data_IF_093236983418
#
_entry.id   IF_093236983418
#
_cell.length_a   1.000
_cell.length_b   1.000
_cell.length_c   1.000
_cell.angle_alpha   90.00
_cell.angle_beta   90.00
_cell.angle_gamma   90.00
#
_symmetry.space_group_name_H-M   'P 1'
#
loop_
_entity.id
_entity.type
_entity.pdbx_description
1 polymer ?
#
# COMPACT_ATOMS: atom_id res chain seq x y z
N UNK A 1 7.11 4.95 12.23
CA UNK A 1 7.66 5.84 10.93
C UNK A 1 6.96 5.44 9.96
N UNK A 2 6.36 6.04 9.15
CA UNK A 2 5.51 5.79 7.75
C UNK A 2 6.79 5.98 6.30
N UNK A 3 7.06 4.49 6.01
CA UNK A 3 7.89 4.40 4.69
C UNK A 3 7.13 4.63 3.29
N UNK A 4 7.76 5.51 2.89
CA UNK A 4 7.26 5.78 1.35
C UNK A 4 8.21 4.91 0.38
N UNK A 5 7.64 4.36 -0.84
CA UNK A 5 8.43 4.25 -1.75
C UNK A 5 8.51 4.72 -2.86
N UNK A 6 9.04 6.00 -3.38
CA UNK A 6 8.89 7.00 -4.67
C UNK A 6 9.52 5.99 -5.70
N UNK A 7 8.90 5.96 -6.62
CA UNK A 7 9.29 5.18 -7.94
C UNK A 7 9.10 6.14 -9.52
N UNK A 8 10.02 6.21 -10.01
CA UNK A 8 10.60 6.76 -10.79
C UNK A 8 10.55 8.47 -10.47
N UNK A 9 11.20 8.85 -9.69
CA UNK A 9 11.39 9.99 -9.24
C UNK A 9 12.22 10.96 -9.94
N UNK A 10 11.82 11.73 -10.52
CA UNK A 10 12.09 13.21 -11.56
C UNK A 10 12.92 14.06 -10.19
N UNK A 11 13.57 15.01 -10.91
CA UNK A 11 13.84 16.40 -10.26
C UNK A 11 13.21 16.66 -9.84
N UNK A 12 11.74 17.50 -10.67
CA UNK A 12 10.44 18.06 -10.45
C UNK A 12 10.25 17.51 -8.40
N UNK A 13 10.41 16.11 -8.63
CA UNK A 13 9.49 15.14 -7.02
C UNK A 13 10.68 15.36 -6.29
N UNK A 14 11.77 15.88 -6.20
CA UNK A 14 13.19 16.20 -5.32
C UNK A 14 12.25 17.35 -3.58
N UNK A 15 11.28 18.36 -4.78
CA UNK A 15 11.22 19.19 -4.00
C UNK A 15 10.14 18.17 -2.42
N UNK A 16 8.96 18.21 -3.66
CA UNK A 16 8.13 16.91 -2.60
C UNK A 16 8.37 16.12 -1.86
N UNK A 17 9.71 14.81 -1.94
CA UNK A 17 10.68 14.35 -1.08
C UNK A 17 10.75 14.92 0.52
N UNK A 18 11.35 16.31 -0.12
CA UNK A 18 11.81 17.00 1.29
C UNK A 18 10.89 17.36 2.05
N UNK A 19 9.79 17.79 1.31
CA UNK A 19 8.78 18.02 1.98
C UNK A 19 7.66 17.31 3.06
N UNK A 20 8.16 15.83 2.04
CA UNK A 20 7.42 14.77 2.78
C UNK A 20 8.13 14.11 4.07
N UNK A 21 9.50 14.47 3.70
CA UNK A 21 10.26 14.13 4.79
C UNK A 21 10.43 14.51 6.02
N UNK A 22 10.05 16.03 5.76
CA UNK A 22 10.20 17.45 6.73
C UNK A 22 8.54 17.41 7.25
N UNK A 23 7.33 16.31 7.45
CA UNK A 23 6.18 15.97 7.42
C UNK A 23 6.56 14.58 8.37
N UNK A 24 7.70 13.73 8.42
CA UNK A 24 8.13 12.85 9.43
C UNK A 24 8.28 11.51 8.45
N UNK A 25 8.10 11.35 7.06
CA UNK A 25 7.97 10.43 6.57
C UNK A 25 9.38 10.14 5.86
N UNK A 26 9.38 8.29 5.69
CA UNK A 26 10.99 8.26 5.45
C UNK A 26 10.77 7.90 3.78
N UNK A 27 11.71 8.87 2.81
CA UNK A 27 11.19 8.64 1.76
C UNK A 27 12.60 7.86 0.76
N UNK A 28 12.03 6.59 -0.14
CA UNK A 28 13.18 5.84 -0.64
C UNK A 28 12.88 5.84 -2.00
N UNK A 29 13.64 6.21 -2.70
CA UNK A 29 13.15 6.57 -4.56
C UNK A 29 14.03 5.77 -5.33
N UNK A 30 13.35 4.93 -5.87
CA UNK A 30 13.73 3.85 -6.65
C UNK A 30 13.46 4.01 -8.18
N UNK A 31 13.81 3.01 -9.78
CA UNK A 31 13.57 3.11 -10.63
C UNK A 31 12.53 2.06 -10.17
N UNK A 32 11.09 1.93 -11.51
CA UNK A 32 10.64 1.24 -11.60
C UNK A 32 11.33 -0.49 -11.79
N UNK A 33 12.10 -0.59 -11.82
CA UNK A 33 12.72 -1.82 -12.75
C UNK A 33 13.26 -2.18 -11.60
N UNK A 34 13.65 -1.67 -10.42
CA UNK A 34 13.74 -1.92 -8.91
C UNK A 34 13.01 -1.77 -7.86
N UNK A 35 12.23 -1.31 -8.26
CA UNK A 35 10.53 -1.24 -7.09
C UNK A 35 9.85 -2.18 -6.58
N UNK A 36 10.51 -3.87 -7.27
CA UNK A 36 9.72 -4.73 -6.80
C UNK A 36 10.48 -5.56 -5.98
N UNK A 37 12.23 -5.16 -6.11
CA UNK A 37 13.05 -5.85 -4.70
C UNK A 37 12.40 -5.23 -3.65
N UNK A 38 12.46 -3.77 -3.44
CA UNK A 38 12.11 -2.95 -2.32
C UNK A 38 10.76 -3.99 -1.95
N UNK A 39 9.34 -4.06 -2.43
CA UNK A 39 8.51 -4.86 -2.29
C UNK A 39 8.65 -5.91 -1.68
N UNK A 40 9.63 -7.28 -2.29
CA UNK A 40 9.86 -8.43 -2.02
C UNK A 40 10.88 -8.59 -1.05
N UNK A 41 11.91 -7.50 -0.17
CA UNK A 41 12.38 -7.46 1.03
C UNK A 41 11.78 -7.48 2.11
N UNK A 42 10.72 -7.31 2.52
CA UNK A 42 9.95 -7.00 3.47
C UNK A 42 9.85 -6.32 4.02
N UNK A 43 10.23 -5.04 3.64
CA UNK A 43 10.38 -3.36 4.06
C UNK A 43 8.75 -3.61 4.19
N UNK A 44 8.66 -2.75 5.59
CA UNK A 44 7.43 -1.85 5.47
C UNK A 44 7.03 -0.82 4.54
N UNK A 45 6.40 -0.90 3.36
CA UNK A 45 6.09 -0.39 2.54
C UNK A 45 4.85 0.34 3.11
N UNK A 46 4.68 1.35 3.95
CA UNK A 46 3.06 2.06 3.76
C UNK A 46 2.88 2.77 2.92
N UNK A 47 3.64 3.29 2.13
CA UNK A 47 2.68 4.33 0.76
C UNK A 47 3.95 4.20 -0.29
N UNK A 48 3.15 3.40 -1.74
CA UNK A 48 3.67 3.38 -2.88
C UNK A 48 3.58 4.72 -3.58
N UNK A 49 4.26 5.68 -3.44
CA UNK A 49 4.24 7.02 -4.82
C UNK A 49 4.93 6.80 -6.21
N UNK A 50 4.07 6.29 -7.09
CA UNK A 50 4.36 6.17 -8.74
C UNK A 50 3.92 7.22 -9.22
N UNK A 51 5.27 7.90 -9.99
CA UNK A 51 5.56 8.76 -11.18
C UNK A 51 4.81 7.92 -12.36
N UNK A 52 4.04 9.31 -13.06
CA UNK A 52 3.43 8.54 -13.99
C UNK A 52 3.82 9.98 -15.33
N UNK A 53 4.71 10.73 -14.82
CA UNK A 53 4.93 12.27 -15.51
C UNK A 53 5.97 11.55 -16.39
N UNK A 54 6.47 10.65 -17.10
CA UNK A 54 7.40 10.27 -17.68
C UNK A 54 7.52 9.33 -18.93
N UNK A 55 5.82 8.79 -18.60
CA UNK A 55 5.05 7.72 -19.20
C UNK A 55 5.93 6.21 -18.68
N UNK A 56 5.98 5.78 -17.60
CA UNK A 56 6.75 4.88 -18.14
C UNK A 56 5.93 3.36 -18.29
N UNK A 57 6.63 2.41 -18.69
CA UNK A 57 6.53 1.42 -19.43
C UNK A 57 4.84 1.02 -18.65
N UNK A 58 3.55 0.66 -19.43
CA UNK A 58 2.33 0.53 -19.20
C UNK A 58 2.26 -1.06 -18.40
N UNK A 59 2.97 -2.13 -18.94
CA UNK A 59 2.73 -3.01 -18.49
C UNK A 59 3.47 -3.38 -17.42
N UNK A 60 5.18 -3.06 -17.24
CA UNK A 60 5.83 -2.94 -16.01
C UNK A 60 4.72 -1.98 -14.42
N UNK A 61 4.33 -1.19 -14.89
CA UNK A 61 3.31 -0.81 -13.81
C UNK A 61 2.16 -1.58 -13.63
N UNK A 62 1.47 -2.02 -14.16
CA UNK A 62 0.65 -3.29 -14.10
C UNK A 62 0.62 -4.49 -13.56
N UNK A 63 2.77 -4.91 -13.53
CA UNK A 63 3.20 -5.45 -13.36
C UNK A 63 3.51 -5.75 -11.45
N UNK A 64 4.32 -4.22 -11.57
CA UNK A 64 4.23 -3.76 -10.28
C UNK A 64 2.93 -3.45 -9.25
N UNK A 65 2.31 -3.06 -9.53
CA UNK A 65 1.12 -2.71 -8.88
C UNK A 65 -0.29 -3.97 -8.72
N UNK A 66 0.12 -5.40 -8.91
CA UNK A 66 -0.45 -6.63 -9.18
C UNK A 66 -0.36 -6.86 -7.28
N UNK A 67 -1.87 -7.89 -6.90
CA UNK A 67 -2.40 -7.58 -5.76
C UNK A 67 -1.46 -8.48 -4.52
N UNK A 68 -0.89 -8.94 -5.52
CA UNK A 68 0.27 -10.52 -4.67
C UNK A 68 1.50 -9.71 -4.49
N UNK A 69 1.99 -8.77 -5.01
CA UNK A 69 3.11 -7.49 -4.33
C UNK A 69 3.06 -6.40 -3.42
N UNK A 70 1.96 -6.05 -3.55
CA UNK A 70 1.38 -4.52 -2.66
C UNK A 70 0.61 -5.68 -1.27
N UNK A 71 1.34 -5.16 -0.18
CA UNK A 71 0.58 -5.43 1.04
C UNK A 71 -0.83 -4.56 0.68
N UNK A 72 -1.57 -5.77 1.37
CA UNK A 72 -3.31 -4.77 1.70
C UNK A 72 -3.21 -3.32 2.49
N UNK A 73 -2.70 -3.52 3.06
CA UNK A 73 -2.00 -2.17 4.12
C UNK A 73 -1.34 -1.27 3.26
N UNK A 74 -0.63 -1.26 2.28
CA UNK A 74 -0.13 -0.04 1.42
C UNK A 74 -1.40 0.71 0.77
N UNK A 75 -0.90 2.45 1.21
CA UNK A 75 -1.38 3.21 -0.07
C UNK A 75 -0.78 3.30 -1.37
N UNK A 76 -1.39 3.16 -2.40
CA UNK A 76 -0.69 3.26 -3.57
C UNK A 76 -1.70 4.60 -4.09
N UNK A 77 -0.47 5.53 -4.16
CA UNK A 77 -1.17 6.96 -5.25
C UNK A 77 0.03 7.00 -6.34
N UNK A 78 -0.80 7.43 -7.47
CA UNK A 78 -0.18 8.08 -8.39
C UNK A 78 0.51 9.73 -8.58
N UNK A 79 1.53 10.21 -9.25
CA UNK A 79 2.12 10.99 -9.06
C UNK A 79 1.74 11.61 -11.01
N UNK A 80 0.92 12.72 -11.39
CA UNK A 80 0.53 12.87 -12.45
C UNK A 80 1.17 14.34 -13.07
N UNK A 81 0.62 14.64 -14.16
CA UNK A 81 0.27 16.31 -14.60
C UNK A 81 -1.01 16.51 -14.74
N UNK A 82 -1.54 17.69 -14.92
CA UNK A 82 -2.78 18.15 -14.97
C UNK A 82 -3.75 17.77 -16.36
N UNK A 83 -2.87 17.42 -17.51
CA UNK A 83 -3.16 17.22 -18.88
C UNK A 83 -3.33 15.54 -19.05
N UNK A 84 -2.51 15.06 -17.96
CA UNK A 84 -2.70 13.32 -18.05
C UNK A 84 -3.66 12.58 -17.29
N UNK A 85 -4.40 13.62 -16.44
CA UNK A 85 -5.60 13.35 -15.76
C UNK A 85 -6.85 12.79 -16.98
N UNK A 86 -6.80 12.92 -18.07
CA UNK A 86 -7.91 12.79 -19.11
C UNK A 86 -7.59 11.14 -19.47
N UNK A 87 -6.37 10.80 -19.01
CA UNK A 87 -5.64 9.62 -20.28
C UNK A 87 -5.35 8.52 -18.94
N UNK A 88 -5.48 9.00 -17.45
CA UNK A 88 -5.15 8.07 -16.15
C UNK A 88 -5.94 6.62 -16.56
N UNK A 89 -5.23 5.37 -16.37
CA UNK A 89 -5.51 4.18 -16.64
C UNK A 89 -6.56 4.26 -15.06
N UNK A 90 -7.79 3.78 -14.87
CA UNK A 90 -8.77 3.81 -14.00
C UNK A 90 -8.61 2.13 -13.79
N UNK A 91 -7.79 1.36 -14.39
CA UNK A 91 -8.03 -0.07 -14.05
C UNK A 91 -6.56 -0.45 -13.21
N UNK A 92 -5.73 0.85 -13.06
CA UNK A 92 -4.65 0.72 -11.86
C UNK A 92 -5.18 0.45 -10.17
N UNK A 93 -5.16 -0.21 -9.98
CA UNK A 93 -5.63 -0.45 -8.76
C UNK A 93 -4.72 1.09 -7.48
N UNK A 94 -5.28 2.14 -7.89
CA UNK A 94 -4.76 3.41 -7.02
C UNK A 94 -5.83 3.78 -6.07
N UNK A 95 -5.14 4.27 -4.87
CA UNK A 95 -6.05 4.70 -3.52
C UNK A 95 -6.92 6.30 -3.81
N UNK A 96 -5.27 7.06 -4.67
CA UNK A 96 -5.57 8.81 -4.61
C UNK A 96 -4.33 8.99 -5.80
N UNK A 97 -4.51 9.86 -6.44
CA UNK A 97 -3.54 10.80 -6.95
C UNK A 97 -3.14 12.15 -7.06
N UNK A 98 -1.71 12.59 -6.90
CA UNK A 98 -1.13 13.69 -6.55
C UNK A 98 -1.05 14.43 -8.01
N UNK A 99 -2.12 15.80 -8.38
CA UNK A 99 -1.60 16.39 -9.55
C UNK A 99 -0.60 17.42 -9.27
N UNK A 100 0.56 17.13 -10.37
CA UNK A 100 1.29 18.46 -9.99
C UNK A 100 0.75 19.73 -10.83
N UNK A 101 1.19 21.02 -10.33
CA UNK A 101 2.23 21.38 -9.25
C UNK A 101 1.45 21.27 -7.62
N UNK A 102 1.54 20.56 -6.95
CA UNK A 102 1.11 20.39 -5.56
C UNK A 102 1.57 21.20 -4.88
N UNK A 103 1.27 21.49 -3.45
CA UNK A 103 1.35 21.52 -2.27
C UNK A 103 2.17 20.78 -1.72
N UNK A 104 3.42 21.26 -0.85
CA UNK A 104 3.71 19.60 0.20
C UNK A 104 2.44 19.25 0.95
N UNK A 105 2.14 20.30 1.56
CA UNK A 105 0.62 20.24 2.73
C UNK A 105 -0.31 19.35 2.26
N UNK A 106 -0.97 19.43 0.65
CA UNK A 106 -1.71 18.93 -0.03
C UNK A 106 -1.35 17.26 -0.41
N UNK A 107 -0.28 17.23 -0.79
CA UNK A 107 0.40 15.71 -0.88
C UNK A 107 0.21 15.13 0.30
N UNK A 108 0.97 16.01 1.53
CA UNK A 108 1.20 14.88 2.82
C UNK A 108 -0.64 14.87 3.27
N UNK A 109 -1.44 15.63 3.40
CA UNK A 109 -2.43 15.28 3.33
C UNK A 109 -3.53 13.83 2.58
N UNK A 110 -3.21 13.89 1.30
CA UNK A 110 -3.51 12.83 0.62
C UNK A 110 -3.29 11.44 0.80
N UNK A 111 -1.81 11.30 0.99
CA UNK A 111 -1.44 10.06 1.64
C UNK A 111 -2.10 9.78 3.03
N UNK A 112 -1.72 10.78 3.69
CA UNK A 112 -2.38 10.58 5.60
C UNK A 112 -4.24 10.28 5.26
N UNK A 113 -4.91 10.79 4.14
CA UNK A 113 -5.95 10.04 4.09
C UNK A 113 -6.20 8.78 3.47
N UNK A 114 -5.18 8.22 2.70
CA UNK A 114 -5.12 6.95 2.06
C UNK A 114 -4.76 5.91 2.93
N UNK A 115 -4.00 6.05 3.64
CA UNK A 115 -3.54 5.43 5.41
C UNK A 115 -4.75 5.37 5.94
N UNK A 116 -5.39 6.54 6.16
CA UNK A 116 -6.49 6.50 7.08
C UNK A 116 -7.61 5.07 6.28
N UNK A 117 -7.85 5.36 5.27
CA UNK A 117 -8.65 4.22 4.73
C UNK A 117 -8.08 3.21 4.61
N UNK A 118 -6.98 2.38 4.17
CA UNK A 118 -6.67 1.22 4.61
C UNK A 118 -7.01 0.76 6.10
N UNK A 119 -6.49 1.67 6.85
CA UNK A 119 -6.69 1.10 8.11
C UNK A 119 -8.31 1.12 9.05
N UNK A 120 -9.00 2.03 7.97
CA UNK A 120 -10.04 1.93 7.83
C UNK A 120 -10.92 0.28 7.24
N UNK A 121 -10.97 0.11 6.71
CA UNK A 121 -11.06 -1.37 5.61
C UNK A 121 -10.20 -2.48 6.26
N UNK A 122 -8.97 -2.31 7.30
CA UNK A 122 -8.53 -3.46 7.86
C UNK A 122 -9.65 -3.74 9.28
N UNK A 123 -10.15 -2.97 9.80
CA UNK A 123 -10.94 -2.78 11.15
C UNK A 123 -12.41 -3.56 10.80
N UNK A 124 -13.03 -3.82 9.36
CA UNK A 124 -14.11 -4.75 9.09
C UNK A 124 -13.93 -5.76 8.35
N UNK A 125 -13.14 -6.21 7.87
CA UNK A 125 -12.68 -7.43 7.30
C UNK A 125 -11.73 -8.28 7.62
N UNK A 126 -10.56 -7.64 8.74
CA UNK A 126 -9.95 -8.42 9.47
C UNK A 126 -10.25 -8.78 11.00
N UNK A 127 -10.16 -10.00 11.67
CA UNK A 127 -9.92 -10.41 12.75
C UNK A 127 -8.78 -10.40 13.32
N UNK A 128 -8.05 -9.74 14.55
CA UNK A 128 -7.04 -9.39 14.92
C UNK A 128 -6.66 -9.83 16.52
N UNK A 129 -5.75 -11.10 16.72
CA UNK A 129 -6.11 -11.74 18.33
C UNK A 129 -4.24 -11.49 18.68
N UNK A 130 -3.86 -10.48 19.14
CA UNK A 130 -2.99 -10.74 19.38
C UNK A 130 -1.77 -10.17 18.64
N UNK A 131 -0.86 -11.01 18.12
CA UNK A 131 0.00 -10.86 16.72
C UNK A 131 -0.65 -11.64 16.03
N UNK A 132 -1.75 -12.58 15.81
CA UNK A 132 -2.75 -13.12 14.80
C UNK A 132 -3.23 -11.70 14.06
N UNK A 133 -3.16 -12.20 13.03
CA UNK A 133 -4.10 -11.31 11.95
C UNK A 133 -4.69 -11.84 10.91
N UNK A 134 -6.62 -12.67 10.70
CA UNK A 134 -6.91 -12.63 9.87
C UNK A 134 -7.85 -11.92 8.69
N UNK A 135 -7.24 -12.29 7.59
CA UNK A 135 -7.46 -11.34 6.78
C UNK A 135 -8.83 -12.28 5.86
N UNK A 136 -10.47 -11.83 6.18
CA UNK A 136 -11.54 -12.21 5.36
C UNK A 136 -11.79 -12.44 4.01
N UNK A 137 -11.10 -11.16 3.63
CA UNK A 137 -11.47 -11.28 2.34
C UNK A 137 -10.39 -11.98 1.18
N UNK A 138 -9.07 -12.26 1.74
CA UNK A 138 -8.30 -13.33 0.81
C UNK A 138 -7.95 -14.32 1.81
N UNK A 139 -8.33 -14.88 2.43
CA UNK A 139 -8.38 -16.58 3.48
C UNK A 139 -6.78 -16.39 3.49
N UNK A 140 -6.62 -14.95 4.03
CA UNK A 140 -4.68 -15.22 4.73
C UNK A 140 -4.89 -14.92 6.12
N UNK A 141 -3.93 -15.63 6.66
CA UNK A 141 -3.52 -15.64 7.59
C UNK A 141 -2.25 -15.18 8.27
N UNK A 142 -1.65 -14.06 8.90
CA UNK A 142 -0.72 -13.52 9.70
C UNK A 142 -0.35 -13.79 10.95
N UNK A 143 0.80 -13.85 11.46
CA UNK A 143 0.79 -13.93 12.79
C UNK A 143 2.71 -12.99 12.99
N UNK A 144 2.19 -11.87 13.35
CA UNK A 144 3.09 -10.61 13.16
C UNK A 144 3.02 -10.18 11.78
N UNK A 145 4.22 -10.52 10.68
CA UNK A 145 4.57 -10.08 9.37
C UNK A 145 4.46 -11.35 8.93
N UNK A 146 4.92 -12.12 9.51
CA UNK A 146 4.89 -13.50 8.66
C UNK A 146 3.76 -14.10 7.94
N UNK A 147 3.43 -13.93 6.89
CA UNK A 147 2.00 -15.71 6.41
C UNK A 147 2.03 -16.79 6.72
N UNK A 148 0.90 -17.11 7.46
CA UNK A 148 0.90 -18.95 7.69
C UNK A 148 -0.27 -19.20 6.53
N UNK A 149 0.10 -20.29 6.04
CA UNK A 149 -0.29 -21.41 4.97
C UNK A 149 -1.20 -22.27 5.77
N UNK A 150 -2.25 -21.83 5.42
CA UNK A 150 -3.28 -23.08 5.98
C UNK A 150 -3.99 -23.52 4.77
N UNK A 151 -4.42 -25.10 5.33
CA UNK A 151 -5.67 -25.34 4.45
C UNK A 151 -6.72 -24.66 4.84
N UNK A 152 -7.88 -24.70 3.97
CA UNK A 152 -9.01 -24.38 4.06
C UNK A 152 -9.61 -24.01 5.14
N UNK A 153 -9.77 -25.56 5.82
CA UNK A 153 -10.74 -26.02 7.18
C UNK A 153 -9.84 -25.71 8.26
N UNK A 154 -8.46 -25.67 8.22
CA UNK A 154 -7.19 -24.70 9.64
C UNK A 154 -7.78 -23.57 9.43
N UNK A 155 -7.77 -22.84 8.71
CA UNK A 155 -8.27 -21.41 8.34
C UNK A 155 -9.95 -21.33 9.10
N UNK A 156 -10.73 -22.07 8.88
CA UNK A 156 -12.02 -21.94 9.30
C UNK A 156 -12.15 -22.22 10.51
N UNK A 157 -11.64 -22.98 10.96
CA UNK A 157 -11.23 -23.57 12.40
C UNK A 157 -10.64 -22.36 13.24
N UNK A 158 -9.87 -21.52 12.54
CA UNK A 158 -9.21 -20.60 13.16
C UNK A 158 -9.46 -19.21 13.58
N UNK A 159 -10.57 -18.99 12.06
CA UNK A 159 -11.40 -17.79 11.83
C UNK A 159 -12.44 -18.11 13.09
N UNK A 160 -13.07 -19.66 13.57
CA UNK A 160 -14.30 -19.21 13.71
C UNK A 160 -13.85 -19.76 15.00
N UNK A 161 -12.71 -20.08 15.81
CA UNK A 161 -12.15 -19.70 17.15
C UNK A 161 -11.81 -18.26 17.52
N UNK A 162 -11.31 -17.49 16.52
CA UNK A 162 -10.77 -15.93 17.10
C UNK A 162 -12.52 -15.03 17.04
N UNK A 163 -13.59 -15.74 16.11
CA UNK A 163 -14.67 -14.82 16.39
C UNK A 163 -14.81 -15.53 17.68
N UNK A 164 -15.01 -16.43 18.38
CA UNK A 164 -15.56 -17.11 19.41
C UNK A 164 -14.42 -16.91 21.03
N UNK A 165 -13.61 -15.90 20.92
CA UNK A 165 -12.87 -15.22 21.85
C UNK A 165 -13.41 -15.60 23.21
N UNK A 166 -13.04 -16.14 24.48
CA UNK A 166 -13.64 -16.89 25.10
C UNK A 166 -14.66 -17.57 25.70
N UNK A 167 -15.13 -18.28 24.65
CA UNK A 167 -16.12 -19.15 24.62
C UNK A 167 -15.76 -20.79 24.41
N UNK A 168 -16.07 -21.66 25.01
CA UNK A 168 -15.95 -22.91 25.06
C UNK A 168 -16.82 -23.03 23.79
N UNK A 169 -16.38 -23.67 22.64
CA UNK A 169 -17.04 -24.04 21.31
C UNK A 169 -17.30 -25.70 21.82
N UNK A 170 -18.35 -26.68 21.74
CA UNK A 170 -18.32 -28.18 21.58
C UNK A 170 -19.04 -27.97 20.41
#
# INVERSE_FOLDING_TARGET
>A
MSEILLVEATEELQSLATGLEDAGFHVTACRLSAASDHLADGDLINVLLLSLIDEPDPTAVRDLLRADRISPRSAVLAIVRSEQLAVLDLTLSLDDFIVLPASHEEAVWRIKQALQHKAADDTSNQIICGDLTIDQASYKVFLGNRSIDLTFKEYELLRFMALNQDKVCT
#
